data_IF_668731426386
#
_entry.id   IF_668731426386
#
_cell.length_a   1.000
_cell.length_b   1.000
_cell.length_c   1.000
_cell.angle_alpha   90.00
_cell.angle_beta   90.00
_cell.angle_gamma   90.00
#
_symmetry.space_group_name_H-M   'P 1'
#
loop_
_entity.id
_entity.type
_entity.pdbx_description
1 polymer ?
#
# COMPACT_ATOMS: atom_id res chain seq x y z
N UNK A 1 -32.86 8.87 22.43
CA UNK A 1 -31.80 9.95 21.93
C UNK A 1 -30.18 8.98 22.14
N UNK A 2 -29.53 8.62 21.39
CA UNK A 2 -27.97 9.12 21.23
C UNK A 2 -27.27 9.26 20.30
N UNK A 3 -26.91 10.49 20.60
CA UNK A 3 -25.86 11.36 19.68
C UNK A 3 -24.35 12.01 20.29
N UNK A 4 -23.83 11.09 21.72
CA UNK A 4 -22.88 11.45 21.94
C UNK A 4 -21.88 10.59 20.99
N UNK A 5 -21.62 9.48 20.00
CA UNK A 5 -21.11 8.51 19.50
C UNK A 5 -20.44 9.67 18.51
N UNK A 6 -21.05 10.38 17.82
CA UNK A 6 -20.87 11.28 16.95
C UNK A 6 -19.39 12.53 16.92
N UNK A 7 -20.22 12.56 18.32
CA UNK A 7 -19.10 14.53 18.32
C UNK A 7 -17.49 13.82 19.07
N UNK A 8 -17.88 12.73 19.52
CA UNK A 8 -16.13 12.61 19.84
C UNK A 8 -15.50 11.69 18.87
N UNK A 9 -16.21 10.93 17.92
CA UNK A 9 -15.57 10.80 16.59
C UNK A 9 -15.20 11.95 15.78
N UNK A 10 -16.34 12.84 15.82
CA UNK A 10 -15.77 14.11 14.64
C UNK A 10 -14.86 14.86 15.76
N UNK A 11 -14.41 15.11 16.51
CA UNK A 11 -13.82 15.93 17.32
C UNK A 11 -12.47 15.00 17.76
N UNK A 12 -12.41 13.79 17.21
CA UNK A 12 -10.84 12.98 17.30
C UNK A 12 -10.28 13.32 15.34
N UNK A 13 -11.49 12.82 14.87
CA UNK A 13 -10.84 13.07 13.42
C UNK A 13 -10.47 15.09 13.30
N UNK A 14 -11.35 15.77 13.69
CA UNK A 14 -10.74 17.08 13.79
C UNK A 14 -9.74 17.40 14.26
N UNK A 15 -9.11 16.73 15.66
CA UNK A 15 -7.88 16.59 15.77
C UNK A 15 -6.40 15.90 15.26
N UNK A 16 -7.04 14.90 14.85
CA UNK A 16 -6.17 14.28 13.76
C UNK A 16 -5.45 15.32 12.43
N UNK A 17 -6.34 15.99 12.11
CA UNK A 17 -6.46 16.91 10.95
C UNK A 17 -5.47 18.16 11.40
N UNK A 18 -5.52 19.01 12.78
CA UNK A 18 -4.99 19.63 12.66
C UNK A 18 -3.73 19.45 13.62
N UNK A 19 -3.41 18.16 14.04
CA UNK A 19 -2.08 17.78 13.97
C UNK A 19 -1.03 17.32 12.82
N UNK A 20 -2.19 16.70 11.97
CA UNK A 20 -1.24 16.67 10.44
C UNK A 20 -1.24 17.64 10.02
N UNK A 21 -1.65 18.61 9.72
CA UNK A 21 -1.27 20.16 9.43
C UNK A 21 0.00 20.97 10.07
N UNK A 22 -0.42 20.39 11.43
CA UNK A 22 0.58 21.28 12.26
C UNK A 22 2.02 20.46 12.24
N UNK A 23 2.19 19.37 12.20
CA UNK A 23 3.34 19.02 11.95
C UNK A 23 3.96 19.17 10.13
N UNK A 24 3.19 19.55 8.94
CA UNK A 24 3.63 20.31 7.68
C UNK A 24 3.62 20.99 7.86
N UNK A 25 3.61 22.09 8.92
CA UNK A 25 3.85 23.56 8.68
C UNK A 25 5.41 23.56 9.61
N UNK A 26 5.63 22.36 10.65
CA UNK A 26 6.40 22.91 11.36
C UNK A 26 8.10 21.86 10.87
N UNK A 27 7.73 20.88 10.13
CA UNK A 27 8.45 19.75 9.28
C UNK A 27 9.17 20.27 8.21
N UNK A 28 10.05 20.78 7.67
CA UNK A 28 10.80 21.20 6.23
C UNK A 28 10.72 20.11 5.58
N UNK A 29 10.10 20.42 4.27
CA UNK A 29 10.00 19.29 3.08
C UNK A 29 9.06 17.88 3.32
N UNK A 30 8.77 18.13 4.13
CA UNK A 30 7.70 17.21 4.42
C UNK A 30 6.54 17.11 3.37
N UNK A 31 5.80 18.37 2.85
CA UNK A 31 4.86 18.03 2.17
C UNK A 31 5.77 17.92 0.98
N UNK A 32 6.43 18.41 0.62
CA UNK A 32 7.08 17.82 -1.15
C UNK A 32 7.68 16.50 -0.53
N UNK A 33 7.83 15.87 0.04
CA UNK A 33 8.46 14.66 0.28
C UNK A 33 7.44 13.94 -0.10
N UNK A 34 5.77 13.85 0.91
CA UNK A 34 5.05 13.22 0.32
C UNK A 34 4.00 13.29 -0.62
N UNK A 35 4.54 14.49 -1.46
CA UNK A 35 3.84 14.96 -2.88
C UNK A 35 4.97 13.99 -3.81
N UNK A 36 6.29 13.88 -3.20
CA UNK A 36 7.77 13.01 -4.38
C UNK A 36 6.73 11.50 -4.19
N UNK A 37 6.39 11.05 -3.01
CA UNK A 37 6.22 9.42 -2.63
C UNK A 37 4.88 9.18 -3.41
N UNK A 38 4.28 10.27 -3.20
CA UNK A 38 2.94 10.04 -3.66
C UNK A 38 3.05 9.85 -5.45
N UNK A 39 3.26 10.49 -5.64
CA UNK A 39 3.88 10.17 -7.25
C UNK A 39 4.75 9.62 -8.12
N UNK A 40 5.55 9.24 -6.59
CA UNK A 40 6.51 7.79 -7.31
C UNK A 40 5.97 6.39 -6.79
N UNK A 41 5.02 6.53 -6.10
CA UNK A 41 4.03 5.20 -5.82
C UNK A 41 2.96 5.27 -6.89
N UNK A 42 2.39 6.35 -7.16
CA UNK A 42 1.69 5.76 -8.55
C UNK A 42 2.06 5.03 -9.44
N UNK A 43 3.41 5.74 -9.62
CA UNK A 43 4.50 5.57 -10.96
C UNK A 43 4.65 4.26 -11.38
N UNK A 44 5.03 3.42 -9.86
CA UNK A 44 5.49 1.69 -9.20
C UNK A 44 4.39 1.11 -9.51
N UNK A 45 2.97 1.85 -9.17
CA UNK A 45 1.65 0.88 -9.33
C UNK A 45 1.81 0.84 -10.90
N UNK A 46 1.47 2.16 -11.65
CA UNK A 46 1.35 1.37 -13.24
C UNK A 46 2.21 1.09 -13.66
N UNK A 47 3.40 0.83 -13.51
CA UNK A 47 4.92 0.29 -13.77
C UNK A 47 4.76 -1.42 -13.62
N UNK A 48 4.05 -1.85 -12.31
CA UNK A 48 3.19 -3.33 -11.75
C UNK A 48 2.40 -3.82 -12.98
N UNK A 49 1.28 -2.76 -12.73
CA UNK A 49 0.31 -3.15 -14.20
C UNK A 49 1.14 -3.15 -15.60
N UNK A 50 1.83 -2.09 -15.78
CA UNK A 50 2.28 -3.14 -17.27
C UNK A 50 3.82 -4.12 -17.10
N UNK A 51 4.36 -4.60 -16.10
CA UNK A 51 5.20 -5.35 -16.66
C UNK A 51 4.25 -6.73 -16.07
N UNK A 52 3.31 -6.77 -15.18
CA UNK A 52 2.47 -7.87 -14.72
C UNK A 52 1.25 -7.60 -15.52
N UNK A 53 0.51 -7.54 -16.57
CA UNK A 53 -1.20 -7.11 -17.34
C UNK A 53 -1.51 -7.98 -16.65
N UNK A 54 -2.79 -8.15 -16.25
CA UNK A 54 -3.87 -8.96 -16.07
C UNK A 54 -3.85 -10.05 -17.30
N UNK A 55 -3.99 -11.79 -16.70
CA UNK A 55 -4.06 -12.24 -17.63
C UNK A 55 -5.95 -12.15 -18.92
N UNK A 56 -5.35 -12.32 -20.11
CA UNK A 56 -5.92 -12.55 -21.15
C UNK A 56 -7.15 -13.73 -20.98
N UNK A 57 -8.45 -13.33 -21.16
CA UNK A 57 -9.36 -15.07 -22.08
C UNK A 57 -8.66 -16.46 -22.67
N UNK A 58 -7.68 -15.79 -23.36
CA UNK A 58 -6.90 -17.37 -23.88
C UNK A 58 -6.17 -17.85 -22.95
N UNK A 59 -5.20 -16.67 -21.98
CA UNK A 59 -4.19 -17.20 -21.05
C UNK A 59 -5.13 -17.86 -20.26
N UNK A 60 -6.14 -17.79 -19.51
CA UNK A 60 -6.90 -18.48 -19.00
C UNK A 60 -7.05 -19.87 -19.12
N UNK A 61 -8.05 -19.69 -20.57
CA UNK A 61 -8.07 -21.02 -21.63
C UNK A 61 -7.06 -22.09 -21.11
N UNK A 62 -5.82 -21.47 -22.04
CA UNK A 62 -5.14 -22.67 -21.66
C UNK A 62 -4.39 -22.77 -20.63
N UNK A 63 -4.07 -21.96 -19.49
CA UNK A 63 -4.07 -22.51 -18.22
C UNK A 63 -5.16 -23.33 -17.90
N UNK A 64 -6.47 -23.60 -17.71
CA UNK A 64 -7.80 -24.13 -17.74
C UNK A 64 -7.28 -25.51 -18.56
N UNK A 65 -7.14 -25.66 -19.62
CA UNK A 65 -7.07 -26.88 -20.27
C UNK A 65 -5.31 -28.10 -19.83
N UNK A 66 -4.55 -26.63 -19.67
CA UNK A 66 -3.27 -27.47 -18.77
C UNK A 66 -3.86 -28.33 -17.75
N UNK A 67 -4.70 -27.53 -16.77
CA UNK A 67 -5.47 -28.29 -15.45
C UNK A 67 -6.03 -29.77 -15.47
N UNK A 68 -6.76 -29.47 -16.88
CA UNK A 68 -8.28 -30.51 -17.04
C UNK A 68 -6.84 -31.98 -17.78
N UNK A 69 -4.83 -31.52 -18.48
CA UNK A 69 -4.56 -32.35 -19.03
C UNK A 69 -3.90 -33.06 -17.74
N UNK A 70 -4.03 -32.73 -16.58
CA UNK A 70 -3.00 -33.26 -15.42
C UNK A 70 -3.82 -34.64 -14.92
N UNK A 71 -3.11 -35.62 -14.72
CA UNK A 71 -3.64 -36.57 -14.14
C UNK A 71 -4.54 -36.28 -12.80
N UNK A 72 -5.91 -37.11 -12.33
CA UNK A 72 -6.61 -36.97 -11.71
C UNK A 72 -6.15 -36.86 -10.10
N UNK A 73 -5.40 -37.65 -9.91
CA UNK A 73 -4.36 -38.21 -8.49
C UNK A 73 -3.15 -37.14 -8.49
N UNK A 74 -3.18 -36.02 -9.21
CA UNK A 74 -2.00 -34.78 -9.57
C UNK A 74 -2.62 -33.44 -9.60
N UNK A 75 -3.87 -33.04 -9.20
CA UNK A 75 -4.12 -32.18 -9.68
C UNK A 75 -4.53 -31.46 -8.03
N UNK A 76 -3.14 -30.87 -8.00
CA UNK A 76 -2.98 -29.59 -6.89
C UNK A 76 -2.22 -28.09 -7.77
N UNK A 77 -2.83 -27.28 -7.18
CA UNK A 77 -2.00 -25.66 -7.68
C UNK A 77 -0.51 -25.83 -7.46
N UNK A 78 -0.20 -26.35 -6.75
CA UNK A 78 1.53 -26.92 -6.42
C UNK A 78 2.13 -27.41 -7.20
N UNK A 79 1.60 -28.16 -7.80
CA UNK A 79 2.01 -29.26 -9.20
C UNK A 79 1.54 -28.55 -10.68
N UNK A 80 0.53 -27.62 -10.54
CA UNK A 80 1.02 -27.10 -11.91
C UNK A 80 1.74 -26.22 -11.74
N UNK A 81 2.36 -24.98 -10.67
CA UNK A 81 3.03 -24.82 -10.52
C UNK A 81 4.82 -24.97 -10.99
N UNK A 82 4.80 -26.52 -11.00
CA UNK A 82 6.00 -27.36 -11.08
C UNK A 82 6.31 -27.54 -12.60
N UNK A 83 4.99 -28.26 -12.98
CA UNK A 83 4.91 -28.76 -14.42
C UNK A 83 4.59 -28.23 -15.36
N UNK A 84 4.11 -26.65 -15.41
CA UNK A 84 3.86 -25.59 -16.25
C UNK A 84 4.15 -24.52 -15.87
N UNK A 85 5.34 -24.42 -15.20
CA UNK A 85 5.63 -22.99 -14.63
C UNK A 85 5.65 -21.76 -15.89
N UNK A 86 5.86 -22.28 -17.26
CA UNK A 86 5.30 -21.29 -17.75
C UNK A 86 3.97 -20.92 -17.92
N UNK A 87 3.49 -21.74 -17.74
CA UNK A 87 1.12 -21.40 -18.11
C UNK A 87 0.82 -21.14 -16.45
N UNK A 88 1.74 -21.15 -15.58
CA UNK A 88 0.93 -20.89 -14.13
C UNK A 88 1.33 -19.23 -13.90
N UNK A 89 2.70 -18.40 -14.65
CA UNK A 89 2.67 -17.20 -14.40
C UNK A 89 1.54 -16.30 -14.76
N UNK A 90 0.39 -16.67 -15.30
CA UNK A 90 -0.88 -16.08 -15.87
C UNK A 90 -2.37 -16.74 -15.19
N UNK A 91 -1.82 -17.31 -14.02
CA UNK A 91 -2.24 -17.54 -13.37
C UNK A 91 -3.12 -16.28 -12.54
N UNK A 92 -4.54 -15.75 -12.43
CA UNK A 92 -4.91 -14.52 -11.75
C UNK A 92 -4.75 -14.42 -10.16
N UNK A 93 -3.91 -15.50 -9.47
CA UNK A 93 -3.81 -15.29 -8.17
C UNK A 93 -1.68 -15.08 -8.21
N UNK A 94 -1.26 -15.90 -8.98
CA UNK A 94 -0.16 -15.19 -9.25
C UNK A 94 0.40 -14.19 -9.68
N UNK A 95 -0.64 -13.52 -11.17
CA UNK A 95 -0.24 -11.90 -11.72
C UNK A 95 -0.32 -11.20 -10.42
N UNK A 96 -1.50 -11.31 -9.47
CA UNK A 96 -1.62 -10.60 -8.43
C UNK A 96 -0.44 -10.51 -7.32
N UNK A 97 0.03 -11.42 -6.62
CA UNK A 97 1.26 -11.79 -5.98
C UNK A 97 2.22 -11.34 -6.79
N UNK A 98 2.92 -11.48 -8.00
CA UNK A 98 4.04 -10.49 -8.84
C UNK A 98 3.58 -8.97 -8.53
N UNK A 99 2.49 -8.57 -9.32
CA UNK A 99 1.92 -7.33 -9.18
C UNK A 99 2.50 -6.56 -7.20
N UNK A 100 1.70 -7.19 -6.49
CA UNK A 100 1.93 -6.51 -4.98
C UNK A 100 3.45 -6.48 -4.44
N UNK A 101 4.51 -8.01 -4.78
CA UNK A 101 5.97 -8.08 -4.96
C UNK A 101 6.55 -7.07 -5.49
N UNK A 102 5.91 -6.42 -6.46
CA UNK A 102 6.62 -6.00 -7.59
C UNK A 102 6.56 -4.21 -6.85
N UNK A 103 5.39 -4.01 -6.61
CA UNK A 103 5.37 -2.38 -5.69
C UNK A 103 6.10 -2.60 -4.57
N UNK A 104 5.85 -3.15 -3.92
CA UNK A 104 6.72 -3.36 -2.42
C UNK A 104 7.89 -3.37 -1.99
N UNK A 105 8.57 -4.11 -3.21
CA UNK A 105 10.46 -4.11 -3.50
C UNK A 105 10.33 -2.73 -3.93
N UNK A 106 9.77 -2.57 -5.00
CA UNK A 106 9.92 -0.43 -5.06
C UNK A 106 9.75 -0.04 -4.25
N UNK A 107 8.60 0.11 -3.66
CA UNK A 107 8.39 1.12 -2.52
C UNK A 107 9.47 1.35 -1.87
N UNK A 108 10.24 0.29 -1.25
CA UNK A 108 10.89 -0.20 0.13
C UNK A 108 12.07 0.38 -0.55
N UNK A 109 12.80 0.29 -1.50
CA UNK A 109 13.88 0.83 -2.62
C UNK A 109 13.95 2.35 -2.12
N UNK A 110 12.55 3.06 -2.99
CA UNK A 110 12.74 4.70 -2.53
C UNK A 110 12.48 5.24 -1.27
N UNK A 111 11.72 4.51 -0.54
CA UNK A 111 11.74 4.57 0.98
C UNK A 111 13.48 4.53 1.82
N UNK A 112 13.79 3.19 1.01
CA UNK A 112 15.63 3.93 1.35
C UNK A 112 16.04 4.68 0.82
N UNK A 113 15.61 5.27 -0.24
CA UNK A 113 17.27 6.22 -1.40
C UNK A 113 16.42 7.38 -0.70
N UNK A 114 14.98 7.55 -0.42
CA UNK A 114 14.12 8.82 0.07
C UNK A 114 13.95 8.80 1.29
N UNK A 115 15.19 8.89 2.52
CA UNK A 115 14.88 8.79 4.09
C UNK A 115 13.52 10.18 3.92
N UNK A 116 12.03 9.61 5.27
CA UNK A 116 11.12 10.90 5.68
C UNK A 116 11.99 11.92 6.45
N UNK A 117 11.92 13.23 5.98
CA UNK A 117 12.00 14.49 7.00
C UNK A 117 11.49 14.28 8.32
N UNK A 118 10.06 13.56 8.51
CA UNK A 118 9.43 13.46 10.18
C UNK A 118 10.63 12.11 10.18
N UNK A 119 11.09 12.23 11.53
CA UNK A 119 11.53 11.14 12.17
C UNK A 119 10.45 11.00 13.43
N UNK A 120 10.64 9.85 13.95
CA UNK A 120 9.81 9.28 15.19
C UNK A 120 9.99 10.14 16.23
N UNK A 121 11.19 10.65 16.42
CA UNK A 121 11.46 11.50 18.01
C UNK A 121 10.76 12.85 17.60
N UNK A 122 11.33 13.43 16.29
CA UNK A 122 10.93 14.69 16.09
C UNK A 122 9.66 14.94 15.77
N UNK A 123 8.52 13.81 15.59
CA UNK A 123 6.86 13.80 15.39
C UNK A 123 6.50 13.06 16.71
N UNK A 124 7.27 12.52 17.81
CA UNK A 124 6.44 12.62 19.42
C UNK A 124 6.87 14.02 20.13
N UNK A 125 8.41 14.59 19.44
CA UNK A 125 8.24 15.62 20.21
C UNK A 125 7.39 16.96 19.49
N UNK A 126 6.82 17.16 18.19
CA UNK A 126 6.00 18.14 17.79
C UNK A 126 4.49 17.45 18.14
N UNK A 127 4.14 16.28 18.36
CA UNK A 127 2.93 15.77 18.99
C UNK A 127 3.13 16.49 20.03
N UNK A 128 3.75 16.78 20.98
CA UNK A 128 3.58 16.65 22.46
C UNK A 128 3.45 18.85 22.59
N UNK A 129 4.27 19.09 21.90
CA UNK A 129 4.36 20.51 21.81
C UNK A 129 2.64 21.06 21.68
N UNK A 130 1.97 20.03 20.68
CA UNK A 130 0.62 20.86 19.62
C UNK A 130 -0.40 20.26 20.95
N UNK A 131 0.47 18.98 21.28
CA UNK A 131 -1.23 18.74 22.64
C UNK A 131 -0.95 19.64 23.93
N UNK A 132 0.77 20.40 24.20
CA UNK A 132 0.43 21.49 25.04
C UNK A 132 -0.15 22.63 24.57
N UNK A 133 0.14 23.19 23.62
CA UNK A 133 -0.45 24.46 23.06
C UNK A 133 -1.94 24.50 22.76
N UNK A 134 -2.88 23.38 22.44
CA UNK A 134 -4.04 23.21 21.90
C UNK A 134 -4.85 22.04 22.75
N UNK A 135 -4.14 21.06 23.89
CA UNK A 135 -5.28 20.52 24.49
C UNK A 135 -5.40 21.03 25.97
N UNK A 136 -5.13 22.41 25.99
CA UNK A 136 -5.09 23.19 27.24
C UNK A 136 -6.39 24.52 26.50
N UNK A 137 -6.34 24.64 25.32
CA UNK A 137 -7.76 25.05 25.11
C UNK A 137 -8.76 25.19 24.80
N UNK A 138 -8.90 24.10 25.45
CA UNK A 138 -10.94 23.19 25.15
C UNK A 138 -11.29 23.60 26.28
N UNK A 139 -10.85 24.48 27.66
CA UNK A 139 -11.84 24.53 28.82
C UNK A 139 -12.42 26.17 28.69
#
# INVERSE_FOLDING_TARGET
MPKQSHSVRSEQEGRGEALEAYLLEHVPGLREYETAQHRAFIQIERDAYVRHPDPTSDDLTAAEAAEVALPSRKRTEVQLRRSFAPLATHLPSEVKRSRKRFVQRHQRAWNRTNPSPLTWELERTLTAAFMKTYALRVL
#
